data_IF_992445335213
#
_entry.id   IF_992445335213
#
_cell.length_a   1.000
_cell.length_b   1.000
_cell.length_c   1.000
_cell.angle_alpha   90.00
_cell.angle_beta   90.00
_cell.angle_gamma   90.00
#
_symmetry.space_group_name_H-M   'P 1'
#
loop_
_entity.id
_entity.type
_entity.pdbx_description
1 polymer ?
#
# COMPACT_ATOMS: atom_id res chain seq x y z
N UNK A 1 5.61 22.09 0.21
CA UNK A 1 5.23 21.13 -0.35
C UNK A 1 4.26 20.44 0.62
N UNK A 2 2.44 20.31 -0.13
CA UNK A 2 2.03 19.24 0.32
C UNK A 2 2.39 17.68 0.58
N UNK A 3 1.80 17.49 1.79
CA UNK A 3 1.81 15.95 2.09
C UNK A 3 1.23 14.89 0.78
N UNK A 4 0.38 15.49 -0.17
CA UNK A 4 -0.60 14.88 -1.19
C UNK A 4 0.33 14.65 -2.39
N UNK A 5 1.66 15.59 -2.61
CA UNK A 5 2.79 15.66 -3.21
C UNK A 5 3.50 14.41 -2.76
N UNK A 6 4.05 13.94 -2.18
CA UNK A 6 4.93 13.49 -1.85
C UNK A 6 4.71 12.14 -2.00
N UNK A 7 3.23 11.70 -1.66
CA UNK A 7 2.41 10.60 -1.69
C UNK A 7 2.38 10.27 -3.45
N UNK A 8 1.76 11.19 -4.04
CA UNK A 8 1.40 11.00 -5.53
C UNK A 8 2.50 10.58 -6.28
N UNK A 9 3.69 11.86 -5.81
CA UNK A 9 5.36 11.05 -6.70
C UNK A 9 5.68 9.74 -6.38
N UNK A 10 5.31 8.99 -4.99
CA UNK A 10 5.83 7.42 -4.25
C UNK A 10 4.83 6.35 -4.99
N UNK A 11 3.41 7.06 -5.51
CA UNK A 11 2.02 6.25 -6.11
C UNK A 11 2.82 6.34 -7.51
N UNK A 12 3.29 7.48 -8.07
CA UNK A 12 3.68 7.49 -9.82
C UNK A 12 5.52 6.55 -9.40
N UNK A 13 6.55 6.39 -8.50
CA UNK A 13 7.50 5.48 -8.48
C UNK A 13 6.74 4.07 -8.56
N UNK A 14 5.80 3.34 -7.97
CA UNK A 14 5.08 2.44 -7.96
C UNK A 14 4.57 2.13 -9.16
N UNK A 15 3.95 2.59 -9.88
CA UNK A 15 3.49 2.07 -11.05
C UNK A 15 4.57 2.28 -12.13
N UNK A 16 5.69 3.22 -12.04
CA UNK A 16 6.64 2.82 -13.02
C UNK A 16 7.59 1.82 -12.73
N UNK A 17 7.57 1.29 -11.00
CA UNK A 17 8.36 -0.36 -10.77
C UNK A 17 7.28 -1.43 -11.72
N UNK A 18 5.92 -1.23 -11.59
CA UNK A 18 5.02 -1.78 -11.95
C UNK A 18 4.93 -1.97 -13.80
N UNK A 19 5.14 -0.97 -14.17
CA UNK A 19 5.16 -0.79 -15.82
C UNK A 19 7.35 -1.56 -16.09
N UNK A 20 7.69 -1.42 -15.36
CA UNK A 20 9.05 -2.11 -15.23
C UNK A 20 8.98 -3.60 -15.35
N UNK A 21 8.56 -3.91 -14.39
CA UNK A 21 8.29 -5.61 -14.29
C UNK A 21 6.94 -5.85 -15.46
N UNK A 22 6.19 -5.48 -15.82
CA UNK A 22 5.61 -5.62 -17.25
C UNK A 22 6.21 -5.64 -18.33
N UNK A 23 7.06 -4.72 -18.90
CA UNK A 23 7.66 -4.72 -19.64
C UNK A 23 9.20 -5.78 -19.47
N UNK A 24 9.91 -6.05 -18.41
CA UNK A 24 10.81 -7.69 -18.16
C UNK A 24 10.40 -8.36 -18.74
N UNK A 25 8.64 -8.98 -18.49
CA UNK A 25 7.84 -9.86 -18.27
C UNK A 25 7.77 -10.06 -20.08
N UNK A 26 7.28 -8.82 -20.78
CA UNK A 26 6.97 -8.70 -22.34
C UNK A 26 8.02 -8.39 -23.07
N UNK A 27 9.32 -8.69 -22.51
CA UNK A 27 10.99 -8.64 -23.00
C UNK A 27 10.88 -10.11 -23.02
N UNK A 28 10.78 -10.62 -22.17
CA UNK A 28 11.23 -12.18 -22.26
C UNK A 28 10.15 -12.99 -22.90
N UNK A 29 8.97 -12.69 -22.92
CA UNK A 29 7.70 -13.50 -24.08
C UNK A 29 8.51 -13.24 -25.26
N UNK A 30 8.40 -11.92 -25.92
CA UNK A 30 9.12 -11.31 -27.21
C UNK A 30 10.57 -12.00 -27.74
N UNK A 31 11.20 -12.05 -26.82
CA UNK A 31 12.61 -12.80 -26.70
C UNK A 31 12.11 -14.37 -27.00
N UNK A 32 11.43 -14.87 -26.36
CA UNK A 32 11.30 -16.55 -26.73
C UNK A 32 10.36 -16.31 -27.99
N UNK A 33 9.68 -15.52 -28.39
CA UNK A 33 8.91 -15.88 -29.33
C UNK A 33 10.23 -15.24 -30.75
N UNK A 34 10.91 -14.73 -30.57
CA UNK A 34 12.12 -14.54 -31.42
C UNK A 34 13.37 -15.91 -31.27
N UNK A 35 13.06 -16.16 -30.53
CA UNK A 35 14.20 -17.59 -30.48
C UNK A 35 14.00 -18.70 -30.99
N UNK A 36 12.08 -19.20 -31.15
CA UNK A 36 11.80 -19.92 -30.97
C UNK A 36 11.00 -19.78 -33.18
N UNK A 37 10.68 -18.35 -33.24
CA UNK A 37 10.53 -18.16 -34.35
C UNK A 37 12.21 -17.96 -35.67
N UNK A 38 13.32 -17.80 -34.89
CA UNK A 38 14.19 -18.45 -36.00
C UNK A 38 14.51 -19.02 -36.41
N UNK A 39 13.49 -20.37 -35.62
CA UNK A 39 13.84 -21.80 -36.19
C UNK A 39 12.85 -22.26 -37.24
N UNK A 40 11.66 -21.10 -36.91
CA UNK A 40 10.56 -21.65 -38.20
C UNK A 40 10.35 -20.75 -39.45
N UNK A 41 10.55 -19.46 -39.48
CA UNK A 41 9.80 -18.34 -40.39
C UNK A 41 10.95 -17.44 -41.06
N UNK A 42 11.23 -17.33 -41.89
CA UNK A 42 11.91 -16.10 -42.35
C UNK A 42 11.51 -14.76 -42.67
N UNK A 43 10.74 -13.78 -41.67
CA UNK A 43 10.84 -13.13 -41.26
C UNK A 43 11.47 -12.16 -40.59
N UNK A 44 12.87 -12.09 -40.28
CA UNK A 44 13.65 -11.77 -39.19
C UNK A 44 13.58 -9.64 -38.94
N UNK A 45 13.63 -9.39 -39.91
CA UNK A 45 13.62 -7.55 -39.44
C UNK A 45 12.54 -6.96 -38.73
N UNK A 46 11.28 -6.99 -38.53
CA UNK A 46 10.02 -6.87 -37.64
C UNK A 46 10.07 -7.24 -36.62
N UNK A 47 10.63 -8.25 -36.19
CA UNK A 47 11.56 -8.93 -34.90
C UNK A 47 12.44 -8.52 -33.97
N UNK A 48 13.26 -8.45 -34.56
CA UNK A 48 14.68 -7.61 -33.78
C UNK A 48 14.36 -6.12 -33.74
N UNK A 49 13.20 -5.04 -34.58
CA UNK A 49 12.87 -3.80 -34.05
C UNK A 49 12.04 -3.85 -33.20
N UNK A 50 11.08 -4.59 -32.97
CA UNK A 50 10.49 -4.78 -32.00
C UNK A 50 10.71 -5.21 -30.45
N UNK A 51 11.68 -5.75 -30.31
CA UNK A 51 12.67 -6.31 -28.98
C UNK A 51 13.72 -4.88 -28.72
N UNK A 52 14.25 -4.27 -29.97
CA UNK A 52 14.77 -2.98 -29.70
C UNK A 52 14.33 -2.18 -29.44
N UNK A 53 12.99 -1.77 -29.63
CA UNK A 53 12.33 -0.80 -29.28
C UNK A 53 11.77 -1.15 -27.80
N UNK A 54 11.21 -2.07 -27.38
CA UNK A 54 10.88 -2.68 -25.89
C UNK A 54 12.19 -2.19 -25.11
N UNK A 55 13.62 -3.00 -25.08
CA UNK A 55 14.79 -2.45 -24.58
C UNK A 55 14.67 -1.21 -24.66
N UNK A 56 14.45 -0.16 -25.28
CA UNK A 56 15.03 0.64 -25.14
C UNK A 56 14.14 1.78 -24.33
N UNK A 57 12.98 1.09 -24.15
CA UNK A 57 11.68 1.81 -23.93
C UNK A 57 12.16 1.28 -22.33
N UNK A 58 12.41 0.32 -22.05
CA UNK A 58 12.95 -0.42 -20.54
C UNK A 58 13.50 0.58 -20.17
N UNK A 59 14.99 0.57 -20.92
CA UNK A 59 16.29 1.37 -20.26
C UNK A 59 15.88 2.88 -19.82
N UNK A 60 14.89 3.56 -20.82
CA UNK A 60 14.38 4.99 -20.66
C UNK A 60 13.44 4.90 -18.91
N UNK A 61 12.71 3.96 -19.41
CA UNK A 61 12.17 3.72 -18.03
C UNK A 61 12.60 4.11 -16.38
N UNK A 62 13.55 2.90 -16.85
CA UNK A 62 14.73 2.46 -15.40
C UNK A 62 15.09 3.86 -15.43
N UNK A 63 16.26 4.35 -16.24
CA UNK A 63 17.00 5.78 -15.92
C UNK A 63 16.39 7.08 -15.38
N UNK A 64 14.91 6.60 -16.03
CA UNK A 64 13.35 7.96 -15.20
C UNK A 64 14.03 7.43 -13.64
N UNK A 65 13.32 6.24 -13.51
CA UNK A 65 13.35 5.91 -12.29
C UNK A 65 14.21 6.53 -11.41
N UNK A 66 15.44 5.93 -11.76
CA UNK A 66 16.66 6.02 -10.90
C UNK A 66 16.85 7.72 -10.54
N UNK A 67 16.70 8.25 -11.45
CA UNK A 67 16.66 10.16 -11.32
C UNK A 67 15.74 10.15 -10.25
N UNK A 68 14.51 10.33 -10.86
CA UNK A 68 13.78 10.60 -9.65
C UNK A 68 13.67 9.98 -7.51
N UNK A 69 14.33 8.42 -7.95
CA UNK A 69 14.55 8.21 -6.39
C UNK A 69 14.99 9.36 -5.33
N UNK A 70 16.28 9.57 -6.20
CA UNK A 70 17.29 10.69 -5.34
C UNK A 70 16.25 11.85 -4.60
N UNK A 71 15.36 12.03 -5.98
CA UNK A 71 14.83 13.37 -5.38
C UNK A 71 13.71 13.48 -4.34
N UNK A 72 12.98 12.24 -4.42
CA UNK A 72 11.84 11.41 -3.87
C UNK A 72 12.44 11.08 -1.88
N UNK A 73 14.23 10.93 -1.74
CA UNK A 73 14.54 10.55 -1.05
C UNK A 73 15.03 11.48 -0.45
N UNK A 74 15.74 12.88 -0.65
CA UNK A 74 16.06 14.46 -0.41
C UNK A 74 14.57 14.87 0.27
N UNK A 75 13.02 14.75 -0.41
CA UNK A 75 12.45 15.85 -0.01
C UNK A 75 11.84 15.03 1.23
N UNK A 76 12.02 13.34 1.18
CA UNK A 76 11.38 12.83 2.73
C UNK A 76 12.08 13.21 3.96
N UNK A 77 13.34 13.54 3.15
CA UNK A 77 14.26 13.70 4.28
C UNK A 77 13.51 15.09 5.02
N UNK A 78 13.82 16.15 4.11
CA UNK A 78 13.43 17.44 5.06
C UNK A 78 11.77 17.77 5.17
N UNK A 79 11.00 16.77 4.76
CA UNK A 79 9.42 16.36 5.60
C UNK A 79 9.54 15.98 7.18
N UNK A 80 10.78 15.13 7.06
CA UNK A 80 10.88 14.54 8.66
C UNK A 80 11.73 15.34 9.47
N UNK A 81 12.26 16.45 8.80
CA UNK A 81 13.08 17.58 9.61
C UNK A 81 11.97 18.44 10.19
N UNK A 82 11.56 18.95 9.37
CA UNK A 82 10.69 19.95 9.61
C UNK A 82 9.17 19.48 10.90
N UNK A 83 8.81 18.37 10.74
CA UNK A 83 8.15 17.04 11.75
C UNK A 83 8.83 17.07 12.89
N UNK A 84 9.84 17.15 13.14
CA UNK A 84 10.73 16.49 14.09
C UNK A 84 10.81 18.40 14.38
N UNK A 85 11.06 19.14 13.62
CA UNK A 85 11.62 20.60 14.58
C UNK A 85 10.04 20.91 15.30
N UNK A 86 8.92 20.54 14.43
CA UNK A 86 7.51 21.22 15.23
C UNK A 86 7.27 20.44 16.44
N UNK A 87 7.87 19.03 16.66
CA UNK A 87 7.84 18.30 17.64
C UNK A 87 8.62 18.78 19.10
N UNK A 88 10.12 19.05 18.75
CA UNK A 88 11.01 19.87 19.28
C UNK A 88 9.97 20.71 20.04
N UNK A 89 9.53 22.08 18.78
CA UNK A 89 9.31 22.84 19.75
C UNK A 89 7.97 22.54 20.59
N UNK A 90 7.16 22.06 20.34
CA UNK A 90 6.10 21.54 20.80
C UNK A 90 6.55 21.19 22.34
N UNK A 91 7.58 20.14 22.34
CA UNK A 91 7.90 20.15 23.73
C UNK A 91 8.56 21.01 24.32
N UNK A 92 9.00 22.27 24.34
CA UNK A 92 9.33 23.36 24.73
C UNK A 92 8.44 24.33 25.45
N UNK A 93 6.88 24.17 25.11
CA UNK A 93 5.88 24.91 25.81
C UNK A 93 5.69 24.36 27.17
N UNK A 94 5.60 25.40 27.85
CA UNK A 94 4.94 25.36 29.15
C UNK A 94 3.70 24.95 29.18
N UNK A 95 3.59 23.34 30.07
CA UNK A 95 2.06 22.67 30.03
C UNK A 95 1.17 23.12 30.84
N UNK A 96 0.18 24.65 30.54
CA UNK A 96 -0.49 24.70 30.84
C UNK A 96 -1.75 23.58 30.11
N UNK A 97 -2.67 23.15 31.65
CA UNK A 97 -3.28 21.66 31.76
C UNK A 97 -4.47 22.18 30.55
N UNK A 98 -4.69 23.14 29.88
CA UNK A 98 -6.16 23.12 29.72
C UNK A 98 -6.11 24.03 27.62
N UNK A 99 -4.64 24.64 27.64
CA UNK A 99 -4.26 24.95 26.19
C UNK A 99 -3.57 23.89 25.77
N UNK A 100 -2.95 22.81 26.45
CA UNK A 100 -2.35 21.42 25.76
C UNK A 100 -3.60 20.33 25.42
N UNK A 101 -4.38 20.40 26.10
CA UNK A 101 -5.49 19.54 25.83
C UNK A 101 -6.56 20.36 24.86
N UNK A 102 -6.78 21.34 24.27
CA UNK A 102 -7.28 21.87 23.37
C UNK A 102 -6.13 21.69 22.36
N UNK A 103 -4.93 22.41 22.21
CA UNK A 103 -4.05 21.29 21.42
C UNK A 103 -3.82 20.24 20.74
N UNK A 104 -4.19 19.02 22.29
CA UNK A 104 -4.42 17.61 21.73
C UNK A 104 -5.29 17.86 20.76
N UNK A 105 -6.96 18.14 21.53
CA UNK A 105 -7.94 17.96 20.41
C UNK A 105 -7.73 17.87 18.90
N UNK A 106 -6.90 19.67 18.66
CA UNK A 106 -6.66 19.85 16.96
C UNK A 106 -6.02 18.64 16.42
N UNK A 107 -4.76 18.25 17.14
CA UNK A 107 -3.63 17.08 16.76
C UNK A 107 -4.46 15.79 16.68
N UNK A 108 -5.59 15.80 16.82
CA UNK A 108 -6.76 14.40 17.16
C UNK A 108 -6.80 14.54 15.22
N UNK A 109 -7.01 15.52 14.93
CA UNK A 109 -7.84 15.79 13.09
C UNK A 109 -6.71 14.96 12.29
N UNK A 110 -5.04 15.11 12.76
CA UNK A 110 -3.94 14.78 11.91
C UNK A 110 -3.96 12.99 12.50
N UNK A 111 -4.46 12.50 13.22
CA UNK A 111 -4.34 11.11 13.88
C UNK A 111 -5.36 10.93 13.20
N UNK A 112 -7.09 11.18 13.03
CA UNK A 112 -7.81 11.06 12.42
C UNK A 112 -7.11 10.54 10.59
N UNK A 113 -6.83 11.34 9.82
CA UNK A 113 -6.01 11.29 8.67
C UNK A 113 -5.23 10.76 8.42
N UNK A 114 -4.27 10.17 9.38
CA UNK A 114 -3.42 8.74 9.41
C UNK A 114 -4.10 7.95 9.65
N UNK A 115 -5.02 7.49 10.54
CA UNK A 115 -5.55 6.22 10.24
C UNK A 115 -6.59 5.83 8.97
N UNK A 116 -6.99 7.26 8.41
CA UNK A 116 -7.70 7.01 6.89
C UNK A 116 -7.05 6.43 6.16
N UNK A 117 -5.48 7.59 6.10
CA UNK A 117 -4.46 7.12 5.09
C UNK A 117 -3.86 5.28 5.15
N UNK A 118 -3.63 4.87 6.50
CA UNK A 118 -3.50 3.68 6.53
C UNK A 118 -4.82 2.86 5.83
N UNK A 119 -5.70 2.81 6.29
CA UNK A 119 -6.76 2.42 5.98
C UNK A 119 -7.01 2.08 4.10
N UNK A 120 -6.99 3.41 4.01
CA UNK A 120 -6.75 3.59 2.51
C UNK A 120 -5.51 3.02 1.57
N UNK A 121 -4.19 2.86 2.18
CA UNK A 121 -3.39 2.33 1.70
C UNK A 121 -3.66 0.49 1.83
N UNK A 122 -4.20 0.07 2.52
CA UNK A 122 -4.69 -1.28 2.93
C UNK A 122 -5.31 -1.76 2.06
N UNK A 123 -6.32 -1.08 1.52
CA UNK A 123 -7.36 -1.11 0.59
C UNK A 123 -6.78 -1.64 -0.57
N UNK A 124 -5.77 -0.33 -1.11
CA UNK A 124 -5.52 -0.02 -2.40
C UNK A 124 -4.43 -1.57 -2.76
N UNK A 125 -3.38 -1.86 -1.70
CA UNK A 125 -2.74 -3.27 -1.92
C UNK A 125 -3.86 -4.68 -1.72
N UNK A 126 -4.53 -4.26 -0.77
CA UNK A 126 -5.58 -6.23 -1.39
C UNK A 126 -6.37 -5.54 -2.61
N UNK A 127 -6.75 -4.96 -3.08
CA UNK A 127 -7.22 -4.50 -4.45
C UNK A 127 -6.72 -4.78 -5.48
N UNK A 128 -4.87 -4.65 -5.55
CA UNK A 128 -4.17 -4.26 -6.35
C UNK A 128 -4.14 -6.15 -6.36
N UNK A 129 -3.95 -7.10 -5.30
CA UNK A 129 -3.71 -8.32 -5.39
C UNK A 129 -4.63 -9.17 -5.84
N UNK A 130 -6.11 -8.45 -5.43
CA UNK A 130 -7.16 -9.21 -6.27
C UNK A 130 -7.50 -8.79 -7.55
N UNK A 131 -6.82 -7.93 -8.22
CA UNK A 131 -6.71 -8.07 -9.53
C UNK A 131 -5.72 -8.89 -10.14
N UNK A 132 -4.86 -9.15 -9.43
CA UNK A 132 -3.76 -10.13 -10.26
C UNK A 132 -4.25 -11.50 -9.71
N UNK A 133 -4.77 -11.46 -8.83
CA UNK A 133 -5.24 -13.03 -8.64
C UNK A 133 -6.41 -13.08 -9.72
N UNK A 134 -7.48 -12.28 -9.74
CA UNK A 134 -8.34 -12.57 -11.52
C UNK A 134 -7.76 -12.60 -12.51
N UNK A 135 -6.89 -11.77 -12.67
CA UNK A 135 -6.52 -11.57 -13.64
C UNK A 135 -5.40 -13.09 -14.49
N UNK A 136 -4.75 -13.31 -13.18
CA UNK A 136 -3.47 -13.81 -13.44
C UNK A 136 -4.73 -15.56 -13.98
N UNK A 137 -5.67 -16.16 -13.04
CA UNK A 137 -6.43 -17.49 -12.86
C UNK A 137 -7.36 -17.13 -14.14
N UNK A 138 -7.86 -15.90 -15.02
CA UNK A 138 -8.17 -16.01 -16.46
C UNK A 138 -7.15 -16.55 -17.42
N UNK A 139 -6.22 -15.71 -17.57
CA UNK A 139 -4.79 -16.07 -18.35
C UNK A 139 -4.31 -17.63 -17.91
N UNK A 140 -4.47 -17.85 -17.10
CA UNK A 140 -3.82 -19.26 -16.97
C UNK A 140 -5.26 -20.33 -17.08
N UNK A 141 -5.98 -20.11 -17.07
CA UNK A 141 -7.54 -21.11 -17.81
C UNK A 141 -7.27 -21.22 -19.18
N UNK A 142 -7.16 -19.79 -19.68
CA UNK A 142 -7.07 -19.65 -21.39
C UNK A 142 -6.04 -20.38 -21.87
N UNK A 143 -4.52 -20.49 -21.33
CA UNK A 143 -3.43 -20.53 -21.66
C UNK A 143 -3.47 -22.28 -21.74
N UNK A 144 -4.10 -22.75 -20.48
CA UNK A 144 -4.39 -24.17 -20.08
C UNK A 144 -5.77 -24.59 -21.43
N UNK A 145 -6.71 -24.19 -21.72
CA UNK A 145 -6.69 -24.62 -22.61
C UNK A 145 -6.50 -24.44 -24.36
N UNK A 146 -5.39 -23.75 -24.36
CA UNK A 146 -4.65 -23.23 -25.72
C UNK A 146 -3.68 -24.41 -25.64
N UNK A 147 -3.69 -25.36 -24.80
CA UNK A 147 -2.03 -26.09 -24.62
C UNK A 147 -2.95 -27.35 -25.04
N UNK A 148 -3.61 -27.62 -26.07
CA UNK A 148 -4.05 -29.11 -26.46
C UNK A 148 -2.69 -28.92 -27.79
N UNK A 149 -1.99 -28.77 -27.92
CA UNK A 149 -0.95 -29.01 -28.74
C UNK A 149 0.21 -29.84 -28.09
N UNK A 150 0.26 -29.78 -26.83
CA UNK A 150 1.56 -29.89 -25.90
C UNK A 150 2.61 -29.36 -26.07
N UNK A 151 2.60 -28.14 -26.23
CA UNK A 151 3.78 -27.31 -26.35
C UNK A 151 4.52 -26.92 -24.85
N UNK A 152 5.61 -27.48 -24.50
CA UNK A 152 6.42 -27.84 -23.70
C UNK A 152 6.56 -26.67 -22.96
N UNK A 153 6.96 -25.02 -23.87
CA UNK A 153 7.07 -24.04 -23.19
C UNK A 153 5.68 -23.22 -22.63
N UNK A 154 4.53 -23.33 -23.96
CA UNK A 154 3.22 -23.36 -22.90
C UNK A 154 2.58 -23.55 -21.72
N UNK A 155 3.40 -24.95 -21.66
CA UNK A 155 2.83 -25.68 -20.26
C UNK A 155 4.01 -25.03 -19.14
N UNK A 156 4.78 -24.88 -19.24
CA UNK A 156 5.93 -24.11 -18.43
C UNK A 156 5.36 -22.78 -18.15
N UNK A 157 4.80 -21.69 -18.80
CA UNK A 157 4.12 -20.53 -18.83
C UNK A 157 2.97 -20.40 -18.02
N UNK A 158 2.30 -21.31 -18.21
CA UNK A 158 0.93 -21.89 -17.32
C UNK A 158 1.41 -22.00 -16.20
N UNK A 159 1.99 -22.83 -15.39
CA UNK A 159 2.50 -23.70 -14.31
C UNK A 159 2.99 -22.29 -13.60
N UNK A 160 3.83 -21.92 -14.35
CA UNK A 160 4.88 -20.24 -13.42
C UNK A 160 3.58 -19.28 -13.43
N UNK A 161 2.84 -19.02 -14.17
CA UNK A 161 2.05 -18.30 -14.05
C UNK A 161 0.76 -18.39 -12.81
N UNK A 162 0.09 -19.78 -12.75
CA UNK A 162 -0.79 -20.66 -12.05
C UNK A 162 0.11 -20.31 -10.10
N UNK A 163 1.57 -20.62 -10.24
CA UNK A 163 1.94 -20.69 -8.63
C UNK A 163 2.25 -19.15 -8.90
N UNK A 164 2.34 -18.25 -9.58
CA UNK A 164 2.43 -16.92 -8.95
C UNK A 164 1.15 -16.56 -8.60
N UNK A 165 -0.19 -16.63 -9.33
CA UNK A 165 -1.79 -16.26 -8.53
C UNK A 165 -1.98 -17.16 -7.01
N UNK A 166 -1.62 -18.22 -7.29
CA UNK A 166 -1.13 -19.12 -5.54
C UNK A 166 -0.35 -18.16 -4.58
N UNK A 167 0.46 -18.01 -5.25
CA UNK A 167 1.76 -16.98 -3.88
C UNK A 167 1.11 -15.54 -3.81
N UNK A 168 0.12 -14.98 -4.82
CA UNK A 168 -0.50 -13.79 -4.70
C UNK A 168 -1.68 -13.94 -3.61
N UNK A 169 -2.16 -15.10 -3.64
CA UNK A 169 -3.68 -15.49 -2.91
C UNK A 169 -2.80 -15.86 -1.49
N UNK A 170 -1.63 -16.85 -1.20
CA UNK A 170 -1.05 -16.93 -0.17
C UNK A 170 -0.49 -15.73 0.23
N UNK A 171 -0.13 -14.55 0.23
CA UNK A 171 0.31 -13.38 0.74
C UNK A 171 -0.56 -12.36 1.03
N UNK A 172 -1.68 -12.44 0.01
CA UNK A 172 -3.16 -11.51 0.44
C UNK A 172 -3.85 -12.09 1.49
N UNK A 173 -4.22 -13.54 1.90
CA UNK A 173 -4.74 -13.68 2.90
C UNK A 173 -3.57 -14.01 4.15
N UNK A 174 -2.46 -13.79 4.20
CA UNK A 174 -1.32 -14.12 5.66
C UNK A 174 -1.15 -12.39 5.71
N UNK A 175 -1.34 -11.39 4.88
CA UNK A 175 -0.99 -10.25 6.17
C UNK A 175 -2.31 -9.17 5.80
N UNK A 176 -3.95 -10.01 6.05
CA UNK A 176 -4.79 -9.70 6.07
C UNK A 176 -5.32 -8.11 6.01
N UNK A 177 -4.73 -7.99 4.65
CA UNK A 177 -4.50 -6.18 4.19
C UNK A 177 -5.77 -5.63 4.51
N UNK A 178 -6.79 -6.58 4.10
CA UNK A 178 -8.70 -6.14 4.36
C UNK A 178 -8.84 -5.84 5.55
N UNK A 179 -8.61 -6.99 6.83
CA UNK A 179 -8.66 -6.97 7.71
C UNK A 179 -8.31 -5.33 8.60
N UNK A 180 -6.71 -5.16 8.33
CA UNK A 180 -6.08 -4.22 9.04
C UNK A 180 -6.70 -2.82 8.29
N UNK A 181 -7.47 -2.74 6.88
CA UNK A 181 -7.86 -1.78 6.28
C UNK A 181 -8.88 -1.31 7.35
N UNK A 182 -9.80 -2.41 7.18
CA UNK A 182 -10.93 -1.84 7.91
C UNK A 182 -11.16 -1.31 9.13
N UNK A 183 -10.31 -2.42 10.11
CA UNK A 183 -10.30 -1.78 11.57
C UNK A 183 -9.45 -0.38 12.25
N UNK A 184 -8.22 0.07 10.99
CA UNK A 184 -8.00 1.34 10.98
C UNK A 184 -8.87 2.34 10.72
N UNK A 185 -10.26 1.77 9.69
CA UNK A 185 -11.17 3.27 9.19
C UNK A 185 -11.90 3.33 10.15
N UNK A 186 -12.28 2.02 10.87
CA UNK A 186 -13.51 2.19 12.18
C UNK A 186 -12.84 2.73 13.40
N UNK A 187 -11.66 2.75 13.91
CA UNK A 187 -10.66 3.68 14.09
C UNK A 187 -10.78 4.99 14.23
N UNK A 188 -10.48 5.30 12.69
CA UNK A 188 -10.48 6.87 12.34
C UNK A 188 -12.15 7.23 12.84
N UNK A 189 -12.85 6.68 12.19
CA UNK A 189 -14.50 7.16 12.53
C UNK A 189 -14.83 7.23 13.73
N UNK A 190 -14.46 6.12 14.89
CA UNK A 190 -14.68 5.81 16.41
C UNK A 190 -14.18 7.34 17.07
N UNK A 191 -12.94 8.14 16.18
CA UNK A 191 -12.15 9.12 17.21
C UNK A 191 -12.76 10.10 16.64
N UNK A 192 -13.02 10.11 15.48
CA UNK A 192 -14.07 11.71 14.65
C UNK A 192 -15.16 12.11 15.43
N UNK A 193 -16.14 10.71 15.66
CA UNK A 193 -17.46 11.02 16.39
C UNK A 193 -16.91 11.41 17.54
N UNK A 194 -16.43 10.74 18.59
CA UNK A 194 -15.26 11.79 19.72
C UNK A 194 -15.20 13.16 19.57
N UNK A 195 -14.48 13.71 18.44
CA UNK A 195 -14.01 14.79 18.00
C UNK A 195 -15.57 15.24 18.06
N UNK A 196 -15.86 15.16 16.95
CA UNK A 196 -17.56 15.72 17.13
C UNK A 196 -18.63 16.32 17.87
N UNK A 197 -18.51 14.57 18.49
CA UNK A 197 -19.30 14.79 20.28
C UNK A 197 -18.76 15.76 21.51
N UNK A 198 -17.45 15.82 21.29
CA UNK A 198 -16.63 16.97 22.22
C UNK A 198 -17.27 18.18 22.12
N UNK A 199 -17.29 18.78 20.74
CA UNK A 199 -17.23 19.90 19.91
C UNK A 199 -18.65 20.52 20.28
N UNK A 200 -19.86 19.20 20.15
CA UNK A 200 -21.00 20.14 20.56
C UNK A 200 -21.86 19.57 21.94
N UNK A 201 -20.88 19.12 22.73
CA UNK A 201 -21.81 18.74 23.91
C UNK A 201 -22.78 17.84 23.83
N UNK A 202 -22.26 16.31 22.80
CA UNK A 202 -23.53 16.36 22.62
C UNK A 202 -22.81 14.78 23.04
N UNK A 203 -24.14 13.68 23.52
CA UNK A 203 -23.66 11.73 24.51
C UNK A 203 -23.27 12.38 25.83
N UNK A 204 -21.72 11.96 25.95
CA UNK A 204 -21.20 11.73 27.03
C UNK A 204 -20.32 13.00 27.18
N UNK A 205 -20.43 13.87 26.67
CA UNK A 205 -19.77 14.99 26.65
C UNK A 205 -20.76 16.53 26.88
N UNK A 206 -22.05 16.29 27.24
CA UNK A 206 -23.19 16.74 27.19
C UNK A 206 -23.07 17.20 28.74
N UNK A 207 -23.56 18.74 29.23
CA UNK A 207 -23.17 19.21 30.06
C UNK A 207 -21.73 19.80 30.67
N UNK A 208 -20.72 19.06 30.20
CA UNK A 208 -19.27 18.99 30.89
C UNK A 208 -18.70 20.64 30.35
N UNK A 209 -18.43 20.73 31.61
CA UNK A 209 -17.29 21.72 31.59
C UNK A 209 -15.97 21.79 30.63
N UNK A 210 -15.64 22.74 29.89
CA UNK A 210 -14.48 22.62 28.81
C UNK A 210 -13.07 21.53 29.44
N UNK A 211 -12.46 21.89 30.47
CA UNK A 211 -11.56 21.44 31.04
C UNK A 211 -11.90 20.13 31.44
N UNK A 212 -12.91 19.35 31.89
CA UNK A 212 -13.21 17.85 32.64
C UNK A 212 -13.32 17.26 30.99
N UNK A 213 -13.99 17.89 30.06
CA UNK A 213 -14.87 17.34 28.55
C UNK A 213 -13.56 17.26 27.66
N UNK A 214 -12.48 17.85 27.91
CA UNK A 214 -11.49 17.51 27.28
C UNK A 214 -10.48 16.96 27.72
N UNK A 215 -10.23 16.68 29.05
CA UNK A 215 -9.87 15.04 29.90
C UNK A 215 -10.45 14.06 29.32
N UNK A 216 -11.94 14.03 29.52
CA UNK A 216 -12.41 12.73 29.24
C UNK A 216 -12.13 12.48 27.26
N UNK A 217 -12.41 13.41 26.60
CA UNK A 217 -11.84 13.30 25.37
C UNK A 217 -10.44 12.69 25.12
N UNK A 218 -9.40 12.76 25.64
CA UNK A 218 -8.29 12.75 25.60
C UNK A 218 -7.81 11.45 26.09
N UNK A 219 -8.54 10.78 27.12
CA UNK A 219 -8.71 9.71 27.96
C UNK A 219 -9.36 8.35 26.80
N UNK A 220 -10.41 8.80 26.37
CA UNK A 220 -11.31 8.23 25.33
C UNK A 220 -10.34 7.89 24.30
N UNK A 221 -10.00 8.99 23.26
CA UNK A 221 -8.84 8.62 22.50
C UNK A 221 -8.19 8.07 22.46
N UNK A 222 -7.04 8.21 24.00
CA UNK A 222 -6.21 7.23 24.21
C UNK A 222 -6.45 5.59 24.30
N UNK A 223 -8.11 4.96 24.82
CA UNK A 223 -7.98 3.89 25.14
C UNK A 223 -8.67 3.54 23.55
N UNK A 224 -8.90 4.19 22.96
CA UNK A 224 -9.14 4.00 21.73
C UNK A 224 -7.85 3.44 20.59
N UNK A 225 -6.83 4.25 20.82
CA UNK A 225 -5.70 4.13 19.90
C UNK A 225 -5.22 2.78 20.72
N UNK A 226 -4.86 2.33 22.32
CA UNK A 226 -4.58 1.06 22.88
C UNK A 226 -5.67 0.02 22.14
N UNK A 227 -6.54 0.23 22.22
CA UNK A 227 -7.62 -1.19 21.52
C UNK A 227 -7.54 -1.50 19.71
N UNK A 228 -6.82 -0.61 19.51
CA UNK A 228 -6.19 -0.83 17.92
C UNK A 228 -4.98 -1.36 17.91
N UNK A 229 -3.90 -0.75 19.09
CA UNK A 229 -2.56 -1.31 19.10
C UNK A 229 -2.56 -2.47 19.48
N UNK A 230 -4.05 -3.18 20.35
CA UNK A 230 -4.07 -4.67 20.32
C UNK A 230 -4.53 -5.24 19.94
N UNK A 231 -5.50 -4.87 18.68
CA UNK A 231 -5.81 -5.59 17.56
C UNK A 231 -5.08 -5.55 16.37
N UNK A 232 -3.92 -5.34 16.71
CA UNK A 232 -2.71 -4.86 15.18
C UNK A 232 -2.04 -6.11 16.13
N UNK A 233 -1.34 -5.99 17.09
CA UNK A 233 -1.02 -7.21 18.05
C UNK A 233 -1.72 -8.74 17.82
N UNK A 234 -2.82 -8.96 17.90
CA UNK A 234 -3.92 -10.05 18.01
C UNK A 234 -3.71 -10.28 16.36
N UNK A 235 -3.74 -9.06 15.39
CA UNK A 235 -3.17 -10.04 13.76
C UNK A 235 -2.12 -10.38 13.78
N UNK A 236 -1.09 -9.67 13.75
CA UNK A 236 0.19 -10.50 14.23
C UNK A 236 0.45 -11.80 14.83
N UNK A 237 0.13 -12.12 16.02
CA UNK A 237 -0.16 -13.25 16.35
C UNK A 237 -0.76 -14.15 15.48
N UNK A 238 -1.97 -14.04 15.07
CA UNK A 238 -3.15 -14.58 14.64
C UNK A 238 -1.79 -15.43 13.24
N UNK A 239 -1.41 -14.06 12.78
CA UNK A 239 -0.40 -14.64 11.38
C UNK A 239 0.52 -15.58 11.64
N UNK A 240 1.37 -15.47 12.79
CA UNK A 240 2.13 -16.24 12.93
C UNK A 240 1.77 -17.54 13.56
N UNK A 241 0.19 -17.95 14.45
CA UNK A 241 -0.17 -19.15 14.94
C UNK A 241 -0.35 -19.50 13.63
N UNK A 242 -0.89 -18.97 12.16
CA UNK A 242 -1.32 -19.61 10.89
C UNK A 242 -0.16 -20.48 10.83
N UNK A 243 1.09 -19.86 10.66
CA UNK A 243 2.49 -20.50 10.21
C UNK A 243 2.58 -21.66 10.43
N UNK A 244 2.41 -21.77 11.83
CA UNK A 244 3.28 -22.93 12.40
C UNK A 244 1.98 -24.51 12.87
N UNK A 245 1.06 -23.72 12.14
CA UNK A 245 -0.45 -25.29 11.44
C UNK A 245 -0.08 -25.54 10.00
N UNK A 246 0.56 -24.39 9.53
CA UNK A 246 0.76 -24.97 8.12
C UNK A 246 2.46 -25.92 7.95
N UNK A 247 2.83 -26.05 8.89
CA UNK A 247 4.38 -26.68 8.78
C UNK A 247 3.66 -28.05 9.46
#
# INVERSE_FOLDING_TARGET
>A
MKEADLRAAKALQRIGWLILLGSLTLTGILGYTVIVGLWKANDGVTRWLSLIIVNLLWVACACWLYRNHNSLAKKTSEYRDALQKRQTAAAQLPLDTTSGLRVYREASLDVIAAYRAQASRNRRVHNSFQLVIITGSIVVSTLTAMNEGSNAALSIVTSSLSALVGISAGVTGYFKFRERGTTSQSTADDIEKNYNASGFQLGDYAAMEETPRLIHYAGTVERIKEEQRKREIQLEQSTSRDERSAQ
#
